data_IF_184724287473
#
_entry.id   IF_184724287473
#
_cell.length_a   1.000
_cell.length_b   1.000
_cell.length_c   1.000
_cell.angle_alpha   90.00
_cell.angle_beta   90.00
_cell.angle_gamma   90.00
#
_symmetry.space_group_name_H-M   'P 1'
#
loop_
_entity.id
_entity.type
_entity.pdbx_description
1 polymer ?
#
# COMPACT_ATOMS: atom_id res chain seq x y z
N UNK A 1 21.52 8.72 -9.05
CA UNK A 1 21.71 7.14 -8.19
C UNK A 1 20.70 6.91 -7.58
N UNK A 2 20.05 8.02 -6.81
CA UNK A 2 18.76 7.90 -6.25
C UNK A 2 17.44 7.05 -6.82
N UNK A 3 17.38 7.37 -8.28
CA UNK A 3 16.32 7.02 -9.48
C UNK A 3 16.54 5.56 -9.46
N UNK A 4 17.73 5.49 -9.95
CA UNK A 4 17.73 3.77 -9.99
C UNK A 4 17.73 2.73 -8.98
N UNK A 5 18.00 3.12 -8.06
CA UNK A 5 18.05 2.76 -6.82
C UNK A 5 16.27 2.50 -6.71
N UNK A 6 15.55 3.75 -6.68
CA UNK A 6 13.83 3.10 -6.83
C UNK A 6 13.04 2.53 -7.78
N UNK A 7 13.47 2.57 -9.15
CA UNK A 7 13.34 1.46 -10.16
C UNK A 7 13.79 0.21 -9.71
N UNK A 8 14.99 0.09 -8.80
CA UNK A 8 15.14 -1.45 -8.61
C UNK A 8 14.11 -2.14 -7.34
N UNK A 9 14.37 -1.62 -6.32
CA UNK A 9 13.15 -1.81 -5.47
C UNK A 9 11.58 -2.30 -5.44
N UNK A 10 11.39 -0.88 -7.09
CA UNK A 10 10.03 -1.49 -7.30
C UNK A 10 9.88 -2.27 -8.47
N UNK A 11 11.00 -2.84 -9.22
CA UNK A 11 11.09 -4.36 -9.73
C UNK A 11 10.25 -5.52 -9.66
N UNK A 12 10.40 -5.36 -7.95
CA UNK A 12 10.41 -6.88 -7.52
C UNK A 12 9.01 -6.88 -6.35
N UNK A 13 8.54 -7.75 -5.72
CA UNK A 13 7.47 -7.87 -4.21
C UNK A 13 8.47 -7.94 -3.44
N UNK A 14 9.33 -8.50 -3.44
CA UNK A 14 10.70 -9.12 -2.57
C UNK A 14 11.12 -7.90 -2.25
N UNK A 15 11.62 -7.39 -3.06
CA UNK A 15 12.57 -5.70 -3.43
C UNK A 15 11.63 -5.00 -2.54
N UNK A 16 10.80 -4.88 -2.67
CA UNK A 16 9.45 -3.62 -2.35
C UNK A 16 9.39 -3.83 -1.15
N UNK A 17 9.07 -4.95 -0.11
CA UNK A 17 8.98 -5.43 0.87
C UNK A 17 10.32 -5.53 2.01
N UNK A 18 11.40 -5.41 1.19
CA UNK A 18 12.28 -5.56 2.06
C UNK A 18 12.83 -3.88 2.11
N UNK A 19 12.91 -2.89 1.44
CA UNK A 19 13.13 -1.76 1.15
C UNK A 19 12.30 -1.24 2.22
N UNK A 20 10.78 -1.48 2.19
CA UNK A 20 10.08 -0.94 3.23
C UNK A 20 10.62 -1.46 5.01
N UNK A 21 10.52 -2.65 5.16
CA UNK A 21 10.97 -2.88 6.60
C UNK A 21 12.33 -2.81 7.11
N UNK A 22 13.72 -2.67 5.58
CA UNK A 22 14.77 -2.70 5.99
C UNK A 22 15.26 -1.14 5.88
N UNK A 23 14.59 -0.35 5.21
CA UNK A 23 14.96 1.42 5.42
C UNK A 23 13.86 2.17 5.62
N UNK A 24 13.13 2.25 4.93
CA UNK A 24 12.23 3.55 4.77
C UNK A 24 11.38 3.89 5.94
N UNK A 25 10.35 2.87 6.72
CA UNK A 25 9.77 2.50 8.01
C UNK A 25 10.76 2.82 9.21
N UNK A 26 11.57 2.29 9.55
CA UNK A 26 12.42 2.44 10.67
C UNK A 26 13.03 3.74 10.45
N UNK A 27 13.67 4.62 9.38
CA UNK A 27 13.92 6.34 8.82
C UNK A 27 12.80 6.99 9.44
N UNK A 28 11.36 6.78 8.78
CA UNK A 28 10.54 7.33 9.52
C UNK A 28 9.65 6.99 10.54
N UNK A 29 9.87 5.63 11.65
CA UNK A 29 9.89 5.56 13.04
C UNK A 29 10.81 6.78 13.45
N UNK A 30 12.08 7.11 12.89
CA UNK A 30 13.19 7.14 13.93
C UNK A 30 12.64 9.00 14.19
N UNK A 31 12.11 9.87 12.49
CA UNK A 31 12.46 10.90 12.39
C UNK A 31 11.09 11.55 13.42
N UNK A 32 9.57 10.28 13.50
CA UNK A 32 8.58 10.80 14.11
C UNK A 32 8.94 10.05 16.25
N UNK A 33 10.14 9.93 16.16
CA UNK A 33 10.45 9.96 17.45
C UNK A 33 10.06 8.41 17.93
N UNK A 34 9.38 7.46 17.19
CA UNK A 34 9.05 6.24 17.59
C UNK A 34 10.01 5.03 17.22
N UNK A 35 10.00 3.41 18.17
CA UNK A 35 10.72 2.20 17.67
C UNK A 35 9.98 1.67 17.10
N UNK A 36 10.56 1.17 16.24
CA UNK A 36 10.03 -0.03 14.57
C UNK A 36 9.91 -0.63 14.78
N UNK A 37 9.33 -1.98 14.76
CA UNK A 37 8.95 -3.46 15.17
C UNK A 37 8.33 -4.12 13.62
N UNK A 38 8.85 -4.92 13.16
CA UNK A 38 8.60 -6.30 12.18
C UNK A 38 8.00 -7.00 13.02
N UNK A 39 6.84 -7.56 12.21
CA UNK A 39 5.88 -8.53 12.75
C UNK A 39 5.44 -8.93 14.30
N UNK A 40 5.21 -7.79 15.02
CA UNK A 40 5.41 -7.67 16.51
C UNK A 40 4.17 -8.43 16.70
N UNK A 41 2.74 -8.70 15.87
CA UNK A 41 2.00 -9.72 16.17
C UNK A 41 1.06 -9.72 14.88
N UNK A 42 -0.21 -9.71 14.42
CA UNK A 42 -0.75 -10.11 13.20
C UNK A 42 -0.50 -9.38 11.75
N UNK A 43 0.18 -8.22 12.15
CA UNK A 43 0.47 -6.97 11.44
C UNK A 43 1.91 -7.01 11.02
N UNK A 44 2.06 -6.79 9.98
CA UNK A 44 3.07 -6.69 9.44
C UNK A 44 4.16 -5.55 9.84
N UNK A 45 4.02 -4.68 10.37
CA UNK A 45 4.67 -3.57 10.86
C UNK A 45 3.94 -2.60 11.96
N UNK A 46 4.76 -2.28 12.84
CA UNK A 46 4.64 -1.37 14.04
C UNK A 46 5.14 -0.28 14.62
N UNK A 47 4.52 0.90 15.23
CA UNK A 47 5.68 2.08 15.27
C UNK A 47 5.40 2.16 16.98
N UNK A 48 5.89 2.33 17.63
CA UNK A 48 5.62 2.53 19.41
C UNK A 48 6.24 3.90 19.71
N UNK A 49 5.46 4.31 20.69
CA UNK A 49 6.31 5.19 22.02
C UNK A 49 6.56 4.39 22.91
N UNK A 50 7.86 4.63 23.09
CA UNK A 50 8.54 3.47 24.18
C UNK A 50 9.74 5.27 24.94
N UNK A 51 9.40 5.89 24.85
CA UNK A 51 10.55 7.41 25.76
C UNK A 51 9.41 7.47 26.85
N UNK A 52 8.11 7.10 27.41
CA UNK A 52 7.29 7.37 28.36
C UNK A 52 7.60 6.55 29.28
N UNK A 53 8.00 6.99 30.78
CA UNK A 53 8.20 5.96 31.81
C UNK A 53 7.21 4.96 32.16
N UNK A 54 6.23 5.02 31.45
CA UNK A 54 5.14 4.25 31.03
C UNK A 54 5.31 2.93 30.25
N UNK A 55 4.62 2.04 30.36
CA UNK A 55 4.11 0.67 29.67
C UNK A 55 4.28 1.39 27.69
N UNK A 56 5.47 0.66 27.24
CA UNK A 56 5.44 0.61 25.47
C UNK A 56 3.98 0.69 24.70
N UNK A 57 3.72 1.66 24.09
CA UNK A 57 2.03 1.58 23.70
C UNK A 57 2.77 1.77 21.89
N UNK A 58 1.54 1.62 21.08
CA UNK A 58 1.58 1.00 19.90
C UNK A 58 0.83 2.04 19.07
N UNK A 59 1.36 3.18 18.22
CA UNK A 59 0.66 4.37 18.15
C UNK A 59 0.71 3.97 16.51
N UNK A 60 1.00 3.41 15.90
CA UNK A 60 1.31 3.26 14.14
C UNK A 60 1.15 1.57 14.36
N UNK A 61 -0.01 1.14 13.59
CA UNK A 61 -0.30 -0.13 12.84
C UNK A 61 -0.01 -0.46 11.08
N UNK A 62 0.99 -1.17 10.39
CA UNK A 62 1.18 -0.86 9.11
C UNK A 62 0.64 -2.36 8.38
N UNK A 63 0.23 -2.26 7.74
CA UNK A 63 0.10 -3.74 6.63
C UNK A 63 0.59 -3.11 5.20
N UNK A 64 1.44 -4.50 4.81
CA UNK A 64 1.50 -4.10 3.19
C UNK A 64 0.99 -5.23 2.44
N UNK A 65 0.53 -4.80 1.11
CA UNK A 65 -0.19 -5.63 0.30
C UNK A 65 0.88 -5.35 -1.02
N UNK A 66 1.34 -6.41 -1.87
CA UNK A 66 2.06 -6.37 -2.90
C UNK A 66 1.66 -5.81 -4.38
N UNK A 67 -0.69 -6.11 -4.08
CA UNK A 67 -1.36 -5.99 -4.98
C UNK A 67 -2.29 -5.55 -4.79
N UNK A 68 -2.94 -3.96 -4.58
CA UNK A 68 -4.24 -3.71 -4.35
C UNK A 68 -5.28 -3.96 -4.17
N UNK A 69 -5.75 -4.96 -5.26
CA UNK A 69 -6.99 -6.04 -5.83
C UNK A 69 -6.80 -7.03 -4.86
N UNK A 70 -5.79 -7.44 -4.12
CA UNK A 70 -5.48 -8.75 -2.79
C UNK A 70 -5.73 -7.64 -1.41
N UNK A 71 -5.88 -6.86 -1.05
CA UNK A 71 -5.67 -5.78 -0.04
C UNK A 71 -6.74 -6.20 1.27
N UNK A 72 -7.95 -7.41 1.01
CA UNK A 72 -8.93 -7.15 1.63
C UNK A 72 -8.78 -7.68 2.92
N UNK A 73 -7.53 -8.39 2.93
CA UNK A 73 -7.17 -8.85 4.61
C UNK A 73 -6.83 -8.03 4.96
N UNK A 74 -5.65 -7.30 5.06
CA UNK A 74 -4.99 -6.11 5.65
C UNK A 74 -5.90 -5.38 5.70
N UNK A 75 -6.62 -5.18 5.39
CA UNK A 75 -7.60 -3.90 5.52
C UNK A 75 -8.75 -4.36 6.90
N UNK A 76 -8.99 -5.68 7.22
CA UNK A 76 -9.98 -6.26 7.73
C UNK A 76 -8.92 -6.45 9.37
N UNK A 77 -7.49 -6.48 9.29
CA UNK A 77 -7.04 -6.70 10.32
C UNK A 77 -6.46 -5.45 10.81
N UNK A 78 -6.34 -4.27 9.69
CA UNK A 78 -6.31 -2.52 10.35
C UNK A 78 -7.40 -2.50 11.32
N UNK A 79 -8.82 -2.77 10.60
CA UNK A 79 -9.99 -2.82 11.02
C UNK A 79 -10.39 -3.13 12.49
N UNK A 80 -9.58 -4.40 12.81
CA UNK A 80 -9.30 -5.00 13.99
C UNK A 80 -8.41 -4.37 15.08
N UNK A 81 -7.76 -3.47 14.75
CA UNK A 81 -6.84 -2.76 15.92
C UNK A 81 -7.12 -1.73 16.51
N UNK A 82 -7.06 -1.29 17.56
CA UNK A 82 -6.73 -0.23 18.56
C UNK A 82 -5.71 0.48 18.27
N UNK A 83 -5.11 1.45 17.13
CA UNK A 83 -4.44 2.30 17.33
C UNK A 83 -5.10 3.67 16.92
N UNK A 84 -4.34 5.00 17.26
CA UNK A 84 -4.20 6.16 16.58
C UNK A 84 -4.37 6.34 15.11
N UNK A 85 -3.32 5.47 14.72
CA UNK A 85 -2.79 5.93 13.11
C UNK A 85 -2.52 4.27 12.24
N UNK A 86 -3.18 4.00 11.62
CA UNK A 86 -3.21 2.47 11.12
C UNK A 86 -2.91 3.08 9.18
N UNK A 87 -2.37 2.15 8.80
CA UNK A 87 -1.48 2.36 7.53
C UNK A 87 -1.31 1.21 6.88
N UNK A 88 -2.15 0.90 5.39
CA UNK A 88 -2.21 0.31 4.22
C UNK A 88 -1.09 0.79 3.32
N UNK A 89 -0.48 -0.10 3.43
CA UNK A 89 0.81 0.24 1.75
C UNK A 89 0.70 -0.71 0.80
N UNK A 90 0.31 -0.53 -0.14
CA UNK A 90 0.28 -1.38 -1.45
C UNK A 90 0.64 -0.42 -2.86
N UNK A 91 0.67 -1.75 -3.64
CA UNK A 91 0.78 -1.61 -5.17
C UNK A 91 -0.19 -1.89 -6.33
N UNK A 92 -0.38 -1.30 -7.89
CA UNK A 92 -1.66 -1.27 -8.09
C UNK A 92 -1.32 -0.81 -9.29
N UNK A 93 -2.31 -0.79 -10.37
CA UNK A 93 -3.27 0.11 -11.22
C UNK A 93 -3.97 1.05 -10.67
N UNK A 94 -3.80 2.11 -10.84
CA UNK A 94 -4.46 2.61 -9.31
C UNK A 94 -5.16 3.77 -10.11
N UNK A 95 -4.52 4.84 -10.99
CA UNK A 95 -5.28 5.87 -11.83
C UNK A 95 -6.58 5.35 -12.36
N UNK A 96 -7.75 5.71 -12.14
CA UNK A 96 -9.20 5.47 -13.25
C UNK A 96 -8.76 6.09 -14.64
N UNK A 97 -7.84 6.41 -15.08
CA UNK A 97 -7.38 6.52 -16.58
C UNK A 97 -7.62 5.81 -17.59
N UNK A 98 -8.75 6.09 -18.85
CA UNK A 98 -8.14 5.64 -19.85
C UNK A 98 -7.75 6.47 -21.14
N UNK A 99 -6.65 6.12 -21.93
CA UNK A 99 -5.80 4.73 -22.08
C UNK A 99 -4.93 4.30 -21.02
N UNK A 100 -4.36 4.83 -20.02
CA UNK A 100 -3.02 4.61 -19.24
C UNK A 100 -3.06 3.47 -18.68
N UNK A 101 -3.99 2.62 -18.23
CA UNK A 101 -4.48 1.53 -18.21
C UNK A 101 -4.97 0.96 -19.04
N UNK A 102 -4.99 -0.64 -19.41
CA UNK A 102 -5.97 -1.31 -20.78
C UNK A 102 -7.51 -1.68 -20.37
N UNK A 103 -7.45 -2.04 -19.04
CA UNK A 103 -8.75 -2.20 -18.36
C UNK A 103 -9.28 -0.70 -17.60
N UNK A 104 -9.09 0.28 -16.96
CA UNK A 104 -8.90 0.85 -16.52
C UNK A 104 -8.04 1.15 -15.03
N UNK A 105 -8.14 1.70 -14.09
CA UNK A 105 -7.23 1.84 -13.09
C UNK A 105 -8.44 1.24 -12.25
N UNK A 106 -8.35 1.00 -10.76
CA UNK A 106 -8.66 0.22 -9.83
C UNK A 106 -8.74 0.88 -8.28
N UNK A 107 -8.87 2.51 -8.38
CA UNK A 107 -8.91 3.68 -7.19
C UNK A 107 -10.26 3.42 -6.83
N UNK A 108 -11.24 3.70 -8.36
CA UNK A 108 -12.85 3.93 -7.42
C UNK A 108 -13.74 3.03 -7.39
N UNK A 109 -12.99 1.75 -7.47
CA UNK A 109 -13.65 0.17 -7.02
C UNK A 109 -13.11 -0.11 -5.72
N UNK A 110 -11.56 0.19 -5.38
CA UNK A 110 -10.79 -0.53 -4.06
C UNK A 110 -11.30 0.60 -3.58
N UNK A 111 -11.46 2.00 -3.50
CA UNK A 111 -11.41 3.05 -2.22
C UNK A 111 -13.22 2.64 -2.29
N UNK A 112 -14.34 2.52 -2.74
CA UNK A 112 -15.32 1.88 -2.69
C UNK A 112 -15.36 0.67 -1.76
N UNK A 113 -14.56 -0.28 -2.15
CA UNK A 113 -14.87 -2.15 -1.52
C UNK A 113 -13.92 -1.50 0.08
N UNK A 114 -13.09 -0.94 0.24
CA UNK A 114 -12.37 -0.61 1.54
C UNK A 114 -13.26 -0.12 1.90
N UNK A 115 -13.59 1.53 2.18
CA UNK A 115 -14.67 2.02 2.73
C UNK A 115 -15.77 1.14 2.99
N UNK A 116 -16.39 0.47 2.71
CA UNK A 116 -17.17 -0.54 2.73
C UNK A 116 -17.01 -1.86 3.93
N UNK A 117 -15.94 -2.19 3.71
CA UNK A 117 -14.99 -2.81 5.17
C UNK A 117 -14.92 -2.09 6.08
N UNK A 118 -14.52 -0.92 6.18
CA UNK A 118 -14.13 0.34 7.00
C UNK A 118 -15.92 0.19 7.83
N UNK A 119 -16.75 0.92 7.18
CA UNK A 119 -17.86 1.01 7.34
C UNK A 119 -18.54 0.39 8.42
N UNK A 120 -18.51 -1.28 8.14
CA UNK A 120 -19.11 -2.52 8.46
C UNK A 120 -18.68 -2.82 9.79
N UNK A 121 -17.30 -2.68 10.30
CA UNK A 121 -16.06 -2.53 11.23
C UNK A 121 -16.97 -1.59 12.51
N UNK A 122 -16.76 -0.04 11.86
CA UNK A 122 -17.15 0.91 12.66
C UNK A 122 -18.21 0.95 12.91
N UNK A 123 -19.07 0.24 12.04
CA UNK A 123 -20.52 -0.03 12.75
C UNK A 123 -20.89 -0.58 13.98
N UNK A 124 -19.59 -2.01 14.04
CA UNK A 124 -19.87 -2.51 14.74
C UNK A 124 -19.03 -2.74 16.46
N UNK A 125 -17.31 -1.92 16.46
CA UNK A 125 -16.91 -1.46 16.86
C UNK A 125 -16.38 0.29 16.44
N UNK A 126 -16.78 1.56 17.06
CA UNK A 126 -16.31 2.74 16.67
C UNK A 126 -14.77 2.68 17.06
N UNK A 127 -13.65 2.66 16.26
CA UNK A 127 -12.56 3.46 16.33
C UNK A 127 -12.69 5.20 15.88
N UNK A 128 -11.75 5.51 16.69
CA UNK A 128 -11.23 7.31 16.32
C UNK A 128 -10.27 7.39 15.88
N UNK A 129 -9.44 6.04 15.21
CA UNK A 129 -8.04 6.29 14.45
C UNK A 129 -8.03 6.80 13.30
N UNK A 130 -7.09 7.32 12.36
CA UNK A 130 -7.16 7.51 11.43
C UNK A 130 -6.71 5.93 10.43
N UNK A 131 -7.36 6.25 9.21
CA UNK A 131 -6.63 5.03 8.73
C UNK A 131 -6.33 5.99 7.13
N UNK A 132 -4.62 5.75 7.08
CA UNK A 132 -4.15 6.32 6.11
C UNK A 132 -4.32 4.84 4.94
N UNK A 133 -3.94 5.30 3.46
CA UNK A 133 -3.96 4.31 2.67
C UNK A 133 -2.89 5.32 1.07
N UNK A 134 -1.34 4.46 1.53
CA UNK A 134 -0.53 4.40 0.65
C UNK A 134 -0.21 3.65 -0.20
N UNK A 135 -0.11 4.05 -1.81
CA UNK A 135 -0.35 3.19 -3.18
C UNK A 135 0.64 3.88 -3.83
N UNK A 136 1.50 2.64 -4.45
CA UNK A 136 2.23 3.22 -5.06
C UNK A 136 2.27 2.37 -6.98
N UNK A 137 2.25 3.06 -7.55
CA UNK A 137 1.60 2.96 -9.40
C UNK A 137 2.79 2.73 -9.77
N UNK A 138 3.40 1.63 -10.80
CA UNK A 138 4.01 1.88 -11.78
C UNK A 138 3.77 1.74 -13.04
N UNK A 139 3.69 2.81 -13.75
CA UNK A 139 2.78 3.03 -15.34
C UNK A 139 3.85 2.53 -16.30
N UNK A 140 3.31 2.12 -16.68
CA UNK A 140 3.76 2.05 -18.34
C UNK A 140 4.64 2.65 -19.44
N UNK A 141 4.50 3.95 -18.87
CA UNK A 141 5.52 5.49 -19.16
C UNK A 141 6.88 4.97 -18.48
N UNK A 142 7.28 4.07 -17.46
CA UNK A 142 7.92 4.01 -16.79
C UNK A 142 8.24 5.09 -15.55
N UNK A 143 7.27 5.40 -15.60
CA UNK A 143 7.01 6.42 -13.96
C UNK A 143 6.25 5.85 -12.70
N UNK A 144 7.19 6.33 -11.71
CA UNK A 144 6.89 5.34 -10.69
C UNK A 144 5.76 7.11 -9.88
N UNK A 145 4.70 6.57 -9.57
CA UNK A 145 3.73 7.18 -8.81
C UNK A 145 3.54 7.10 -7.50
N UNK A 146 3.15 7.73 -6.61
CA UNK A 146 2.68 7.53 -4.98
C UNK A 146 1.18 8.09 -4.69
N UNK A 147 0.35 7.23 -4.08
CA UNK A 147 -0.84 8.03 -3.67
C UNK A 147 -1.42 8.01 -2.34
N UNK A 148 -1.03 9.22 -1.58
CA UNK A 148 -1.51 9.30 -0.29
C UNK A 148 -2.56 9.47 -0.61
N UNK A 149 -3.76 9.04 0.68
CA UNK A 149 -4.98 8.88 1.17
C UNK A 149 -5.64 8.92 2.38
N UNK A 150 -6.64 9.76 3.22
CA UNK A 150 -7.51 8.78 4.27
C UNK A 150 -8.36 8.21 3.86
N UNK A 151 -8.75 6.73 4.77
CA UNK A 151 -9.70 6.24 3.63
C UNK A 151 -10.96 6.73 4.86
N UNK A 152 -11.62 7.65 5.10
CA UNK A 152 -13.01 7.94 6.46
C UNK A 152 -14.03 7.08 5.94
N UNK A 153 -14.60 7.01 6.93
CA UNK A 153 -15.91 6.28 6.54
C UNK A 153 -17.10 7.10 6.42
N UNK A 154 -17.60 8.57 6.34
CA UNK A 154 -18.40 9.38 6.41
C UNK A 154 -18.10 9.87 5.02
N UNK A 155 -16.86 10.14 4.22
CA UNK A 155 -16.73 11.22 2.90
C UNK A 155 -17.46 9.97 1.93
N UNK A 156 -18.09 10.12 1.14
CA UNK A 156 -19.79 9.74 0.23
C UNK A 156 -18.82 9.73 -1.25
N UNK A 157 -18.08 10.86 -1.20
CA UNK A 157 -17.57 11.49 -2.53
C UNK A 157 -15.66 10.65 -2.83
N UNK A 158 -15.80 9.94 -4.04
CA UNK A 158 -14.19 10.17 -4.29
C UNK A 158 -13.42 11.12 -4.46
N UNK A 159 -14.32 11.95 -4.60
CA UNK A 159 -13.24 13.53 -4.88
C UNK A 159 -12.61 14.02 -4.11
N UNK A 160 -12.99 13.65 -2.70
CA UNK A 160 -11.97 14.30 -1.47
C UNK A 160 -10.97 13.05 -1.30
N UNK A 161 -10.45 12.89 -2.45
CA UNK A 161 -9.18 12.28 -2.09
C UNK A 161 -8.01 13.61 -2.04
N UNK A 162 -7.36 13.96 -1.06
CA UNK A 162 -6.28 14.80 -0.36
C UNK A 162 -5.08 13.81 -1.03
N UNK A 163 -4.49 13.77 -2.09
CA UNK A 163 -3.43 13.24 -2.81
C UNK A 163 -1.99 13.70 -1.72
N UNK A 164 -1.82 13.32 -0.77
CA UNK A 164 -0.78 13.82 -0.12
C UNK A 164 0.96 13.93 -0.41
N UNK A 165 0.68 13.52 -1.39
CA UNK A 165 2.35 13.30 -2.11
C UNK A 165 2.18 12.96 -3.72
N UNK A 166 2.25 13.67 -4.28
CA UNK A 166 2.75 13.22 -5.98
C UNK A 166 4.20 13.28 -6.14
N UNK A 167 4.42 12.81 -5.92
CA UNK A 167 6.10 12.50 -6.82
C UNK A 167 6.32 11.95 -7.91
N UNK A 168 6.57 13.47 -8.91
CA UNK A 168 6.72 13.39 -10.28
C UNK A 168 8.19 12.42 -10.25
N UNK A 169 8.30 10.97 -9.76
CA UNK A 169 9.56 10.44 -10.19
C UNK A 169 9.52 9.55 -11.51
N UNK A 170 10.00 10.64 -12.70
CA UNK A 170 10.18 10.21 -14.21
C UNK A 170 11.08 9.40 -14.03
N UNK A 171 11.24 8.23 -14.15
CA UNK A 171 12.30 6.79 -14.79
C UNK A 171 12.48 6.55 -16.10
N UNK A 172 13.14 7.56 -16.81
CA UNK A 172 13.50 6.82 -18.05
C UNK A 172 14.27 5.76 -17.79
N UNK A 173 14.55 5.17 -19.58
CA UNK A 173 14.11 3.93 -19.40
C UNK A 173 15.09 3.13 -18.56
N UNK A 174 13.90 2.32 -17.61
CA UNK A 174 14.02 0.76 -16.97
C UNK A 174 14.16 0.40 -18.62
N UNK A 175 15.32 -0.55 -18.27
CA UNK A 175 15.54 -1.47 -19.49
C UNK A 175 14.37 -2.17 -19.59
N UNK A 176 13.63 -2.13 -20.93
CA UNK A 176 12.21 -3.16 -21.26
C UNK A 176 12.43 -4.68 -20.92
N UNK A 177 13.18 -5.14 -20.67
CA UNK A 177 13.83 -6.61 -20.28
C UNK A 177 13.39 -6.50 -18.94
N UNK A 178 13.30 -6.00 -17.87
CA UNK A 178 13.32 -6.74 -16.74
C UNK A 178 11.58 -6.97 -15.95
N UNK A 179 10.33 -5.94 -17.01
CA UNK A 179 9.25 -6.08 -16.72
C UNK A 179 8.26 -7.50 -17.25
N UNK A 180 9.05 -7.73 -18.13
CA UNK A 180 8.57 -8.73 -19.19
C UNK A 180 8.42 -10.39 -18.22
N UNK A 181 9.25 -10.42 -17.07
CA UNK A 181 9.27 -11.67 -16.42
C UNK A 181 8.17 -12.14 -15.70
N UNK A 182 7.03 -10.68 -15.00
CA UNK A 182 6.32 -11.25 -14.39
C UNK A 182 4.77 -11.35 -14.91
N UNK A 183 4.47 -10.69 -16.22
CA UNK A 183 3.37 -10.38 -16.96
C UNK A 183 2.82 -11.95 -17.68
N UNK A 184 4.13 -12.61 -18.03
CA UNK A 184 4.04 -13.37 -18.83
C UNK A 184 3.55 -15.04 -18.46
N UNK A 185 4.25 -15.28 -16.70
CA UNK A 185 3.99 -16.11 -15.74
C UNK A 185 2.06 -15.98 -15.86
N UNK A 186 1.33 -15.19 -15.84
CA UNK A 186 -0.35 -15.25 -16.13
C UNK A 186 -0.86 -15.99 -17.04
N UNK A 187 -0.11 -16.00 -18.52
CA UNK A 187 -1.00 -15.93 -19.82
C UNK A 187 -0.51 -17.78 -19.85
N UNK A 188 0.68 -18.14 -19.39
CA UNK A 188 0.65 -19.80 -19.48
C UNK A 188 -0.54 -20.58 -18.78
N UNK A 189 -0.67 -20.10 -17.66
CA UNK A 189 -1.21 -20.85 -16.90
C UNK A 189 -2.85 -21.12 -16.76
N UNK A 190 -3.21 -20.39 -17.91
CA UNK A 190 -4.75 -20.67 -18.38
C UNK A 190 -4.77 -21.05 -19.54
N UNK A 191 -4.19 -22.28 -20.16
CA UNK A 191 -4.16 -22.73 -21.03
C UNK A 191 -4.01 -24.29 -21.12
N UNK A 192 -3.78 -25.16 -20.24
CA UNK A 192 -3.45 -26.29 -19.41
C UNK A 192 -4.78 -26.77 -18.70
N UNK A 193 -6.31 -26.83 -19.09
CA UNK A 193 -7.49 -26.72 -18.08
C UNK A 193 -7.98 -27.64 -19.03
N UNK A 194 -7.79 -28.81 -19.85
CA UNK A 194 -8.91 -28.92 -20.69
C UNK A 194 -8.46 -30.36 -22.11
N UNK A 195 -7.71 -31.30 -21.47
CA UNK A 195 -7.83 -32.52 -22.19
C UNK A 195 -6.93 -33.39 -21.68
N UNK A 196 -7.78 -34.31 -20.64
CA UNK A 196 -8.06 -35.33 -20.60
C UNK A 196 -9.59 -35.88 -20.39
#
# INVERSE_FOLDING_TARGET
MEEVRLAEIWATQYTRSTHYADELLECVARDLGLDFKRESSREDYSMWDCRSDSEPTPLVFIESENHATGADREVKTLCCLAAPLKVLITAGEWEDVIPRWRDGGHRSTLVTRWRSIRSAYHAAWPDQGVFGVLVGESDPDGVLRFHGFELDVETASPADHRVLLELPTIIYPIAATVFRTQNNRRSTDRQNVGAV
#
